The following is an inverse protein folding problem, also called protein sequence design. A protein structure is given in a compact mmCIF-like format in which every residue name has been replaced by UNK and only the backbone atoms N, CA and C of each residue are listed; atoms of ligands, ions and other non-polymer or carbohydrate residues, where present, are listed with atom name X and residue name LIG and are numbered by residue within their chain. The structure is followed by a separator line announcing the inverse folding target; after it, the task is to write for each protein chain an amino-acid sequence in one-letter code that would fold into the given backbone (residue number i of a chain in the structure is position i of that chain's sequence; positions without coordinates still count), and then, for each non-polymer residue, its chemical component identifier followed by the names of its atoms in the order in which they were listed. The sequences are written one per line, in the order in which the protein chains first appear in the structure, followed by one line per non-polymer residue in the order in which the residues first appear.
data_IF_503597398692
#
_entry.id   IF_503597398692
#
_cell.length_a   1.000
_cell.length_b   1.000
_cell.length_c   1.000
_cell.angle_alpha   90.00
_cell.angle_beta   90.00
_cell.angle_gamma   90.00
#
_symmetry.space_group_name_H-M   'P 1'
#
loop_
_entity.id
_entity.type
_entity.pdbx_description
1 polymer ?
#
# COMPACT_ATOMS: atom_id res chain seq x y z
N UNK A 1 -62.49 -61.41 -25.78
CA UNK A 1 -61.35 -62.71 -25.49
C UNK A 1 -60.08 -62.20 -24.93
N UNK A 2 -59.71 -61.59 -23.97
CA UNK A 2 -58.64 -60.79 -23.26
C UNK A 2 -58.31 -60.59 -22.40
N UNK A 3 -58.79 -60.58 -21.06
CA UNK A 3 -58.31 -59.34 -20.00
C UNK A 3 -56.96 -59.02 -19.69
N UNK A 4 -55.95 -58.08 -19.20
CA UNK A 4 -55.35 -57.88 -18.64
C UNK A 4 -55.04 -56.43 -18.63
N UNK A 5 -55.28 -55.64 -17.40
CA UNK A 5 -54.28 -55.22 -15.97
C UNK A 5 -52.82 -54.89 -15.86
N UNK A 6 -52.46 -53.65 -15.72
CA UNK A 6 -52.53 -52.84 -14.21
C UNK A 6 -51.33 -53.47 -13.97
N UNK A 7 -49.73 -52.90 -13.46
CA UNK A 7 -49.22 -51.66 -13.13
C UNK A 7 -47.69 -52.19 -12.82
N UNK A 8 -47.46 -50.27 -12.40
CA UNK A 8 -46.45 -49.89 -11.67
C UNK A 8 -44.75 -50.34 -11.67
N UNK A 9 -43.78 -49.55 -12.12
CA UNK A 9 -42.62 -49.59 -11.16
C UNK A 9 -41.44 -50.00 -10.70
N UNK A 10 -40.58 -50.27 -11.74
CA UNK A 10 -39.10 -50.74 -10.94
C UNK A 10 -38.29 -49.59 -10.64
N UNK A 11 -37.69 -49.31 -9.82
CA UNK A 11 -37.17 -48.45 -8.99
C UNK A 11 -35.77 -49.45 -8.57
N UNK A 12 -34.52 -49.32 -8.93
CA UNK A 12 -33.26 -49.62 -8.48
C UNK A 12 -32.85 -49.70 -6.59
N UNK A 13 -33.31 -50.67 -6.02
CA UNK A 13 -32.69 -50.28 -4.32
C UNK A 13 -30.88 -50.12 -4.39
N UNK A 14 -30.39 -49.01 -3.73
CA UNK A 14 -29.13 -48.62 -2.94
C UNK A 14 -28.93 -49.22 -1.97
N UNK A 15 -27.57 -50.32 -1.78
CA UNK A 15 -27.93 -50.97 -0.42
C UNK A 15 -27.27 -50.36 0.74
N UNK A 16 -27.86 -49.80 1.65
CA UNK A 16 -27.61 -48.68 3.21
C UNK A 16 -26.65 -49.82 3.76
N UNK A 17 -25.82 -49.70 4.12
CA UNK A 17 -25.13 -50.63 6.08
C UNK A 17 -25.51 -50.01 7.04
N UNK A 18 -26.15 -50.97 7.89
CA UNK A 18 -26.19 -50.71 8.85
C UNK A 18 -25.25 -50.82 10.24
N UNK A 19 -25.16 -49.93 10.87
CA UNK A 19 -25.34 -49.25 12.31
C UNK A 19 -24.17 -50.77 12.80
N UNK A 20 -22.87 -50.64 13.26
CA UNK A 20 -22.43 -51.29 14.59
C UNK A 20 -22.60 -50.14 15.79
N UNK A 21 -23.49 -50.14 16.80
CA UNK A 21 -22.84 -49.65 17.78
C UNK A 21 -22.39 -50.23 18.86
N UNK A 22 -21.32 -49.86 19.23
CA UNK A 22 -20.52 -50.79 20.58
C UNK A 22 -20.59 -50.01 22.03
N UNK A 23 -21.17 -50.70 22.57
CA UNK A 23 -21.96 -49.78 24.26
C UNK A 23 -20.85 -49.97 25.21
N UNK A 24 -20.40 -48.94 25.79
CA UNK A 24 -19.51 -48.97 26.89
C UNK A 24 -20.02 -49.93 27.98
N UNK A 25 -19.94 -50.76 28.50
CA UNK A 25 -19.44 -50.76 29.62
C UNK A 25 -18.15 -50.41 30.28
N UNK A 26 -18.62 -49.67 31.85
CA UNK A 26 -18.01 -49.27 33.10
C UNK A 26 -17.62 -50.26 33.78
N UNK A 27 -16.17 -50.17 33.80
CA UNK A 27 -15.02 -50.48 35.12
C UNK A 27 -15.08 -49.57 36.24
N UNK A 28 -15.35 -49.91 37.38
CA UNK A 28 -15.32 -49.44 38.33
C UNK A 28 -13.84 -49.35 39.31
N UNK A 29 -12.84 -47.79 39.20
CA UNK A 29 -11.66 -47.92 40.48
C UNK A 29 -10.73 -48.56 40.42
N UNK A 30 -9.80 -47.69 40.68
CA UNK A 30 -8.74 -47.24 41.60
C UNK A 30 -8.11 -46.30 41.73
N UNK A 31 -7.92 -45.07 42.88
CA UNK A 31 -7.47 -43.98 42.38
C UNK A 31 -5.78 -43.72 42.73
N UNK A 32 -5.47 -43.14 42.29
CA UNK A 32 -3.78 -42.60 42.44
C UNK A 32 -3.73 -41.35 41.89
N UNK A 33 -3.24 -40.62 43.02
CA UNK A 33 -3.32 -38.96 42.92
C UNK A 33 -2.47 -38.48 42.11
N UNK A 34 -2.68 -37.17 41.02
CA UNK A 34 -2.10 -36.75 40.43
C UNK A 34 -1.17 -35.58 41.25
N UNK A 35 0.05 -34.94 40.84
CA UNK A 35 0.70 -33.96 41.99
C UNK A 35 0.78 -32.88 41.07
N UNK A 36 -0.17 -31.85 41.57
CA UNK A 36 0.61 -30.32 41.33
C UNK A 36 1.85 -30.18 41.24
N UNK A 37 1.82 -28.43 40.78
CA UNK A 37 2.95 -27.66 40.40
C UNK A 37 4.14 -27.66 41.55
N UNK A 38 5.21 -28.05 41.07
CA UNK A 38 6.08 -26.87 42.32
C UNK A 38 6.16 -25.77 42.37
N UNK A 39 6.55 -25.22 42.90
CA UNK A 39 7.41 -23.87 42.83
C UNK A 39 8.71 -23.84 43.53
N UNK A 40 9.75 -22.91 43.17
CA UNK A 40 10.96 -22.59 43.39
C UNK A 40 12.36 -23.41 42.40
N UNK A 41 12.88 -22.44 42.24
CA UNK A 41 13.94 -23.44 41.50
C UNK A 41 14.89 -22.32 40.69
N UNK A 42 14.81 -21.69 40.51
CA UNK A 42 16.41 -20.99 39.92
C UNK A 42 17.50 -21.27 39.63
N UNK A 43 17.96 -21.87 39.05
CA UNK A 43 19.46 -22.84 38.74
C UNK A 43 20.12 -21.44 37.71
N UNK A 44 21.13 -20.93 38.68
CA UNK A 44 21.93 -20.06 38.15
C UNK A 44 23.29 -20.89 37.25
N UNK A 45 23.64 -20.35 35.90
CA UNK A 45 24.19 -20.96 34.79
C UNK A 45 25.28 -20.12 35.04
N UNK A 46 26.36 -20.49 35.96
CA UNK A 46 27.93 -19.57 35.94
C UNK A 46 28.66 -20.17 34.97
N UNK A 47 29.61 -19.11 34.37
CA UNK A 47 30.37 -19.02 33.61
C UNK A 47 30.40 -19.69 32.11
N UNK A 48 30.49 -18.89 31.26
CA UNK A 48 31.15 -17.98 29.87
C UNK A 48 31.82 -17.42 29.88
N UNK A 49 32.79 -17.24 29.10
CA UNK A 49 33.46 -16.40 29.18
C UNK A 49 33.13 -15.84 28.03
N UNK A 50 33.18 -14.08 27.26
CA UNK A 50 33.51 -13.57 26.37
C UNK A 50 35.15 -13.91 25.86
N UNK A 51 35.38 -14.00 24.45
CA UNK A 51 36.42 -14.02 23.61
C UNK A 51 36.85 -13.13 22.90
N UNK A 52 37.45 -12.27 23.55
CA UNK A 52 37.82 -11.01 23.06
C UNK A 52 38.00 -11.06 21.50
N UNK A 53 37.26 -10.08 20.82
CA UNK A 53 37.59 -10.15 19.49
C UNK A 53 38.68 -8.98 19.26
N UNK A 54 39.78 -9.07 18.93
CA UNK A 54 40.89 -7.97 18.36
C UNK A 54 40.21 -6.88 17.66
N UNK A 55 40.67 -6.13 17.86
CA UNK A 55 40.48 -4.59 16.96
C UNK A 55 41.67 -4.78 16.06
N UNK A 56 41.97 -4.61 14.80
CA UNK A 56 42.61 -4.72 14.18
C UNK A 56 41.98 -3.21 13.38
N UNK A 57 42.37 -2.42 13.65
CA UNK A 57 43.00 -0.62 12.52
C UNK A 57 43.52 -1.17 11.50
N UNK A 58 42.51 -1.10 10.50
CA UNK A 58 43.01 -1.31 8.83
C UNK A 58 42.60 -0.04 8.61
N UNK A 59 43.67 0.49 8.21
CA UNK A 59 44.15 2.41 7.19
C UNK A 59 42.73 2.95 6.45
N UNK A 60 42.37 4.17 7.02
CA UNK A 60 41.44 4.70 5.88
C UNK A 60 42.53 5.13 4.60
N UNK A 61 42.06 4.97 3.81
CA UNK A 61 42.51 6.11 2.86
C UNK A 61 42.18 7.48 2.50
N UNK A 62 43.66 8.31 2.74
CA UNK A 62 43.76 9.33 2.61
C UNK A 62 42.99 9.73 0.95
N UNK A 63 41.67 10.08 0.69
CA UNK A 63 41.57 10.61 -0.52
C UNK A 63 41.90 12.30 -0.41
N UNK A 64 42.85 12.94 -0.69
CA UNK A 64 43.22 13.76 -1.42
C UNK A 64 42.82 14.13 -3.00
N UNK A 65 42.35 15.13 -3.42
CA UNK A 65 42.27 15.54 -4.89
C UNK A 65 41.02 14.99 -5.56
N UNK A 66 40.40 16.66 -5.20
CA UNK A 66 39.14 16.95 -6.24
C UNK A 66 38.95 18.44 -6.59
N UNK A 67 40.10 19.03 -7.54
CA UNK A 67 40.34 20.09 -8.12
C UNK A 67 40.21 19.55 -9.45
N UNK A 68 39.67 20.74 -10.44
CA UNK A 68 38.68 20.28 -11.57
C UNK A 68 37.16 19.40 -11.31
N UNK A 69 35.98 20.13 -11.43
CA UNK A 69 35.67 21.13 -12.82
C UNK A 69 34.41 22.27 -12.00
N UNK A 70 35.50 23.67 -12.16
CA UNK A 70 34.31 24.76 -11.82
C UNK A 70 34.47 25.69 -13.35
N UNK A 71 33.12 25.49 -13.88
CA UNK A 71 32.91 26.38 -14.76
C UNK A 71 31.65 27.04 -14.64
N UNK A 72 31.57 28.41 -14.70
CA UNK A 72 30.53 29.19 -14.41
C UNK A 72 29.18 29.55 -15.28
N UNK A 73 28.07 29.99 -15.00
CA UNK A 73 27.24 30.93 -15.88
C UNK A 73 26.04 29.94 -16.76
N UNK A 74 25.20 29.90 -16.62
CA UNK A 74 24.17 31.29 -16.88
C UNK A 74 22.89 30.57 -16.71
N UNK A 75 22.18 31.42 -15.75
CA UNK A 75 20.78 31.29 -15.89
C UNK A 75 20.22 31.66 -17.20
N UNK A 76 18.98 31.13 -16.93
CA UNK A 76 18.46 31.33 -18.41
C UNK A 76 17.09 31.21 -17.73
N UNK A 77 15.99 32.70 -18.06
CA UNK A 77 15.20 32.69 -17.37
C UNK A 77 13.60 32.53 -18.86
N UNK A 78 12.85 31.90 -18.42
CA UNK A 78 12.02 30.83 -19.32
C UNK A 78 10.52 32.30 -18.84
N UNK A 79 10.46 33.22 -19.85
CA UNK A 79 9.72 34.31 -20.29
C UNK A 79 8.20 33.52 -20.92
N UNK A 80 7.09 33.15 -19.94
CA UNK A 80 6.04 32.49 -20.53
C UNK A 80 5.26 33.64 -20.85
N UNK A 81 4.79 34.31 -22.03
CA UNK A 81 3.97 35.47 -22.61
C UNK A 81 2.54 34.70 -22.76
N UNK A 82 1.92 35.45 -22.37
CA UNK A 82 0.05 35.11 -22.56
C UNK A 82 -0.29 36.07 -23.52
N UNK A 83 -0.09 35.57 -24.85
CA UNK A 83 -0.52 36.54 -25.62
C UNK A 83 -2.40 36.57 -25.83
N UNK A 84 -2.84 37.48 -26.16
CA UNK A 84 -4.22 37.55 -26.38
C UNK A 84 -4.30 39.17 -27.32
N UNK A 85 -4.22 38.56 -28.91
CA UNK A 85 -4.72 39.67 -29.86
C UNK A 85 -6.21 40.37 -29.44
N UNK A 86 -6.53 41.50 -30.64
CA UNK A 86 -7.21 42.27 -31.37
C UNK A 86 -8.28 43.34 -30.27
N UNK A 87 -8.52 44.33 -30.49
CA UNK A 87 -8.44 45.06 -31.83
C UNK A 87 -9.66 46.12 -31.49
N UNK A 88 -9.10 47.20 -32.57
CA UNK A 88 -9.59 48.38 -33.26
C UNK A 88 -9.82 49.71 -32.34
N UNK A 89 -8.95 50.77 -33.05
CA UNK A 89 -9.15 52.08 -33.65
C UNK A 89 -10.27 53.23 -32.67
N UNK A 90 -9.54 54.13 -32.34
CA UNK A 90 -10.50 55.45 -31.95
C UNK A 90 -9.93 56.56 -31.10
N UNK A 91 -10.03 57.70 -31.85
CA UNK A 91 -9.15 58.94 -31.38
C UNK A 91 -9.10 60.24 -30.06
N UNK A 92 -8.55 60.79 -29.81
CA UNK A 92 -8.63 62.29 -29.42
C UNK A 92 -9.35 62.59 -28.38
N UNK A 93 -9.33 62.76 -27.26
CA UNK A 93 -8.63 64.20 -26.49
C UNK A 93 -8.24 64.22 -25.15
N UNK A 94 -7.24 65.30 -24.61
CA UNK A 94 -6.76 65.54 -23.81
C UNK A 94 -7.62 66.10 -22.49
N UNK A 95 -7.26 66.13 -21.09
CA UNK A 95 -7.13 66.70 -19.99
C UNK A 95 -7.55 65.61 -19.01
N UNK A 96 -7.72 66.10 -17.79
CA UNK A 96 -6.25 66.42 -17.10
C UNK A 96 -6.44 65.64 -15.44
N UNK A 97 -5.26 65.63 -15.44
CA UNK A 97 -4.49 64.96 -13.93
C UNK A 97 -5.82 65.38 -12.59
N UNK A 98 -5.56 63.68 -12.09
CA UNK A 98 -6.59 63.41 -11.23
C UNK A 98 -5.51 62.22 -10.20
N UNK A 99 -5.16 62.93 -9.10
CA UNK A 99 -4.46 62.61 -8.12
C UNK A 99 -5.26 61.19 -7.66
N UNK A 100 -5.08 60.20 -8.30
CA UNK A 100 -5.72 59.00 -7.39
C UNK A 100 -5.06 58.78 -6.19
N UNK A 101 -5.17 58.83 -4.94
CA UNK A 101 -4.57 58.24 -3.87
C UNK A 101 -4.18 57.39 -4.29
N UNK A 102 -3.38 56.23 -3.52
CA UNK A 102 -2.80 55.07 -3.30
C UNK A 102 -3.37 54.62 -2.36
N UNK A 103 -4.35 53.69 -2.55
CA UNK A 103 -5.22 52.24 -1.63
C UNK A 103 -3.98 51.27 -1.92
N UNK A 104 -3.33 51.09 -0.79
CA UNK A 104 -2.65 50.19 -0.42
C UNK A 104 -3.37 49.28 -0.27
N UNK A 105 -3.65 48.01 -1.80
CA UNK A 105 -4.84 47.04 -1.31
C UNK A 105 -3.37 45.93 -1.46
N UNK A 106 -2.68 46.24 0.27
CA UNK A 106 -1.95 45.11 0.95
C UNK A 106 -3.05 44.16 1.78
N UNK A 107 -3.24 42.98 1.17
CA UNK A 107 -3.38 41.77 2.28
C UNK A 107 -3.35 40.47 1.55
N UNK A 108 -2.80 39.69 1.58
CA UNK A 108 -2.61 38.13 1.72
C UNK A 108 -3.92 37.87 0.39
N UNK A 109 -3.08 37.58 -0.76
CA UNK A 109 -3.50 35.81 -1.26
C UNK A 109 -2.89 34.90 -0.42
N UNK A 110 -4.27 34.74 0.81
CA UNK A 110 -3.94 33.78 1.29
C UNK A 110 -5.46 33.00 1.73
N UNK A 111 -5.64 31.63 0.87
CA UNK A 111 -6.57 30.42 1.37
C UNK A 111 -7.35 29.97 -0.06
N UNK A 112 -6.24 29.62 -0.84
CA UNK A 112 -6.66 27.97 -1.05
C UNK A 112 -6.27 27.11 0.12
N UNK A 113 -6.52 27.14 1.51
CA UNK A 113 -6.26 25.88 1.71
C UNK A 113 -7.22 24.81 1.50
N UNK A 114 -7.03 24.23 0.58
CA UNK A 114 -7.25 22.62 -0.02
C UNK A 114 -7.07 21.80 1.18
N UNK A 115 -8.49 21.10 1.73
CA UNK A 115 -8.44 20.96 3.14
C UNK A 115 -7.70 19.94 3.60
N UNK A 116 -6.61 20.35 4.46
CA UNK A 116 -5.26 19.54 4.06
C UNK A 116 -5.72 18.24 5.53
N UNK A 117 -6.36 17.38 5.15
CA UNK A 117 -7.05 15.99 5.78
C UNK A 117 -6.12 15.16 6.15
N UNK A 118 -5.04 15.27 7.53
CA UNK A 118 -4.20 14.18 7.89
C UNK A 118 -5.11 12.52 8.11
N UNK A 119 -6.39 13.05 8.00
CA UNK A 119 -7.27 11.27 7.62
C UNK A 119 -7.49 11.01 6.89
N UNK A 120 -6.93 11.45 5.76
CA UNK A 120 -6.77 11.00 4.38
C UNK A 120 -6.31 9.68 3.90
N UNK A 121 -6.46 8.62 3.11
CA UNK A 121 -6.73 6.97 3.12
C UNK A 121 -5.90 6.76 1.96
N UNK A 122 -5.19 5.78 1.97
CA UNK A 122 -4.57 5.35 0.53
C UNK A 122 -4.86 3.71 0.56
N UNK A 123 -5.13 3.01 -0.10
CA UNK A 123 -4.77 1.54 -0.72
C UNK A 123 -3.68 1.55 -1.47
N UNK A 124 -2.84 1.04 -0.52
CA UNK A 124 -1.24 0.31 -1.45
C UNK A 124 -1.45 -1.25 -1.45
N UNK A 125 -1.09 -2.15 -2.23
CA UNK A 125 -0.87 -3.28 -2.64
C UNK A 125 0.90 -3.74 -2.91
N UNK A 126 1.31 -5.30 -2.83
CA UNK A 126 2.25 -5.75 -3.29
C UNK A 126 1.95 -6.87 -3.60
N UNK A 127 2.27 -6.59 -5.16
CA UNK A 127 2.03 -7.55 -5.79
C UNK A 127 2.58 -9.16 -5.40
N UNK A 128 2.23 -10.27 -6.36
CA UNK A 128 2.67 -11.84 -6.36
C UNK A 128 4.28 -11.29 -6.32
N UNK A 129 4.74 -10.56 -7.50
CA UNK A 129 6.27 -10.78 -7.52
C UNK A 129 7.04 -9.89 -6.80
N UNK A 130 6.61 -8.76 -6.33
CA UNK A 130 6.83 -8.19 -4.90
C UNK A 130 6.87 -8.66 -3.94
N UNK A 131 6.17 -9.78 -2.90
CA UNK A 131 6.33 -10.78 -2.53
C UNK A 131 7.00 -11.98 -2.57
N UNK A 132 6.97 -12.55 -3.48
CA UNK A 132 8.01 -13.71 -3.44
C UNK A 132 9.70 -12.85 -4.51
N UNK A 133 9.64 -11.45 -4.02
CA UNK A 133 11.36 -10.97 -4.33
C UNK A 133 11.69 -10.79 -2.73
N UNK A 134 11.02 -10.77 -1.77
CA UNK A 134 11.20 -10.53 -0.20
C UNK A 134 11.00 -9.03 -0.12
N UNK A 135 10.50 -8.06 -1.05
CA UNK A 135 10.17 -7.00 -1.12
C UNK A 135 9.12 -6.23 0.05
N UNK A 136 8.29 -6.88 0.43
CA UNK A 136 7.31 -6.50 1.92
C UNK A 136 7.64 -5.57 2.43
N UNK A 137 8.83 -5.90 3.41
CA UNK A 137 9.52 -4.96 4.46
C UNK A 137 10.17 -4.14 4.35
N UNK A 138 10.55 -3.80 2.47
CA UNK A 138 11.28 -2.68 1.99
C UNK A 138 10.09 -1.36 1.60
N UNK A 139 9.13 -2.04 1.41
CA UNK A 139 7.94 -1.17 0.92
C UNK A 139 7.24 -1.16 2.42
N UNK A 140 6.94 -1.05 3.27
CA UNK A 140 6.42 -0.82 4.45
C UNK A 140 7.31 0.21 4.58
N UNK A 141 8.56 -0.30 4.69
CA UNK A 141 9.45 0.77 5.30
C UNK A 141 9.78 1.96 4.69
N UNK A 142 9.24 2.77 3.65
CA UNK A 142 9.34 3.61 2.90
C UNK A 142 7.90 4.55 3.13
N UNK A 143 7.22 3.61 3.19
CA UNK A 143 5.94 4.04 4.04
C UNK A 143 6.15 4.87 5.72
N UNK A 144 6.64 4.10 6.59
CA UNK A 144 7.00 4.39 7.54
C UNK A 144 8.31 5.22 7.65
N UNK A 145 9.37 5.38 7.51
CA UNK A 145 10.26 6.19 7.75
C UNK A 145 9.50 8.01 6.78
N UNK A 146 8.54 7.47 6.05
CA UNK A 146 8.28 9.17 5.37
C UNK A 146 7.20 9.63 6.29
N UNK A 147 6.77 9.15 7.39
CA UNK A 147 6.00 9.50 8.75
C UNK A 147 4.38 9.31 8.42
N UNK A 148 4.27 7.85 7.38
CA UNK A 148 2.50 8.06 7.05
C UNK A 148 2.15 6.96 8.10
N UNK A 149 0.71 6.56 8.46
CA UNK A 149 0.25 6.00 9.71
C UNK A 149 -0.73 4.22 8.90
N UNK A 150 0.14 3.63 9.23
CA UNK A 150 -0.37 2.04 8.49
C UNK A 150 -1.46 1.95 9.50
N UNK A 151 -2.72 1.59 9.05
CA UNK A 151 -4.15 1.49 9.80
C UNK A 151 -4.70 -0.19 9.37
N UNK A 152 -4.54 -0.83 8.14
CA UNK A 152 -4.82 -1.80 8.03
C UNK A 152 -3.97 -2.60 7.11
N UNK A 153 -3.73 -4.51 7.82
CA UNK A 153 -2.28 -4.98 6.48
C UNK A 153 -3.00 -6.10 6.84
N UNK A 154 -2.92 -6.84 5.59
CA UNK A 154 -3.11 -8.39 5.26
C UNK A 154 -2.33 -9.08 4.63
N UNK A 155 -2.09 -10.49 4.33
CA UNK A 155 -1.48 -10.66 3.09
C UNK A 155 -2.57 -11.91 2.85
N UNK A 156 -2.93 -12.12 1.84
CA UNK A 156 -4.19 -12.88 1.13
C UNK A 156 -4.16 -13.50 -0.19
N UNK A 157 -4.01 -14.19 -0.49
CA UNK A 157 -4.53 -14.90 -2.02
C UNK A 157 -5.68 -14.47 -2.43
N UNK A 158 -6.09 -12.97 -3.54
CA UNK A 158 -6.74 -12.99 -4.30
C UNK A 158 -7.63 -13.86 -4.93
N UNK A 159 -9.22 -14.13 -4.79
CA UNK A 159 -9.71 -14.65 -6.21
C UNK A 159 -10.15 -14.20 -7.59
N UNK A 160 -9.94 -15.25 -8.71
CA UNK A 160 -10.88 -14.64 -9.95
C UNK A 160 -11.62 -13.27 -9.56
N UNK A 161 -12.72 -13.62 -9.41
CA UNK A 161 -13.59 -12.44 -9.09
C UNK A 161 -13.59 -11.72 -8.37
N UNK A 162 -12.86 -11.79 -7.38
CA UNK A 162 -12.25 -10.49 -6.41
C UNK A 162 -11.28 -9.09 -6.97
N UNK A 163 -10.35 -9.64 -8.05
CA UNK A 163 -9.64 -9.42 -8.88
C UNK A 163 -10.32 -9.10 -10.32
N UNK A 164 -11.02 -9.18 -10.57
CA UNK A 164 -11.76 -9.04 -11.79
C UNK A 164 -12.83 -7.94 -11.29
N UNK A 165 -13.41 -7.54 -9.80
CA UNK A 165 -13.67 -6.48 -9.61
C UNK A 165 -13.15 -5.19 -9.63
N UNK A 166 -12.43 -5.54 -8.78
CA UNK A 166 -10.53 -4.48 -8.21
C UNK A 166 -10.59 -3.75 -9.89
N UNK A 167 -10.28 -4.43 -10.86
CA UNK A 167 -9.90 -4.30 -11.98
C UNK A 167 -11.06 -3.90 -13.22
N UNK A 168 -11.74 -3.42 -12.67
CA UNK A 168 -13.37 -3.49 -13.69
C UNK A 168 -13.02 -2.87 -14.86
N UNK A 169 -12.42 -1.19 -14.47
CA UNK A 169 -12.03 -0.25 -15.70
C UNK A 169 -11.27 -0.48 -16.59
N UNK A 170 -10.63 -1.86 -16.33
CA UNK A 170 -9.34 -2.15 -17.22
C UNK A 170 -9.90 -3.60 -18.26
N UNK A 171 -11.21 -3.91 -17.82
CA UNK A 171 -12.03 -5.40 -18.36
C UNK A 171 -11.76 -5.24 -19.89
N UNK A 172 -11.76 -4.10 -20.67
CA UNK A 172 -11.74 -3.90 -22.20
C UNK A 172 -10.29 -3.59 -22.42
N UNK A 173 -9.16 -4.18 -21.52
CA UNK A 173 -7.91 -3.99 -22.08
C UNK A 173 -7.52 -5.19 -22.93
N UNK A 174 -6.39 -4.87 -23.46
CA UNK A 174 -6.23 -6.40 -23.95
C UNK A 174 -5.20 -7.29 -23.13
N UNK A 175 -4.76 -6.44 -22.08
CA UNK A 175 -3.97 -7.14 -21.09
C UNK A 175 -4.87 -7.51 -19.92
N UNK A 176 -5.97 -7.74 -19.99
CA UNK A 176 -6.58 -7.45 -18.75
C UNK A 176 -6.80 -9.33 -18.48
N UNK A 177 -6.60 -9.96 -19.11
CA UNK A 177 -6.88 -11.88 -18.70
C UNK A 177 -5.34 -11.98 -18.15
N UNK A 178 -4.38 -11.75 -19.00
CA UNK A 178 -3.32 -11.98 -18.12
C UNK A 178 -2.95 -11.30 -16.28
N UNK A 179 -3.50 -9.86 -16.58
CA UNK A 179 -3.14 -9.18 -15.47
C UNK A 179 -3.71 -9.70 -14.41
N UNK A 180 -5.24 -10.53 -14.90
CA UNK A 180 -5.93 -11.28 -13.59
C UNK A 180 -5.28 -12.48 -13.01
N UNK A 181 -4.82 -12.82 -14.00
CA UNK A 181 -3.43 -14.79 -14.07
C UNK A 181 -2.37 -14.14 -12.90
N UNK A 182 -1.95 -13.23 -13.15
CA UNK A 182 -0.98 -12.71 -12.84
C UNK A 182 -1.08 -12.06 -11.14
N UNK A 183 -1.95 -11.18 -10.82
CA UNK A 183 -2.75 -11.40 -9.87
C UNK A 183 -3.13 -12.30 -9.15
N UNK A 184 -3.62 -13.11 -9.64
CA UNK A 184 -4.21 -14.33 -8.72
C UNK A 184 -2.85 -15.59 -8.52
N UNK A 185 -1.73 -15.49 -8.99
CA UNK A 185 -0.51 -16.64 -9.42
C UNK A 185 -0.01 -17.08 -7.83
N UNK A 186 -0.13 -16.04 -6.77
CA UNK A 186 0.41 -16.05 -5.99
C UNK A 186 -0.36 -14.70 -4.58
N UNK A 187 0.24 -14.70 -3.26
CA UNK A 187 -0.38 -13.91 -2.20
C UNK A 187 0.30 -12.68 -2.98
N UNK A 188 -0.41 -11.86 -2.18
CA UNK A 188 -0.30 -10.13 -2.27
C UNK A 188 -0.43 -9.28 -0.86
N UNK A 189 0.11 -8.17 -0.44
CA UNK A 189 0.13 -7.87 0.66
C UNK A 189 -0.99 -6.53 0.62
N UNK A 190 -1.82 -6.55 0.89
CA UNK A 190 -2.74 -5.38 1.07
C UNK A 190 -2.31 -4.25 2.23
N UNK A 191 -2.72 -3.51 2.00
CA UNK A 191 -2.53 -2.22 3.14
C UNK A 191 -3.23 -0.87 2.82
N UNK A 192 -3.79 -0.46 4.07
CA UNK A 192 -3.92 0.95 4.19
C UNK A 192 -3.12 1.62 4.96
N UNK A 193 -2.99 2.74 4.29
CA UNK A 193 -2.05 3.65 4.71
C UNK A 193 -2.65 5.41 4.93
N UNK A 194 -2.55 6.16 5.66
CA UNK A 194 -3.39 7.12 6.29
C UNK A 194 -2.37 8.16 6.50
N UNK A 195 -2.88 9.80 6.23
CA UNK A 195 -1.81 10.83 6.38
C UNK A 195 -2.08 12.24 5.15
N UNK A 196 -1.84 13.35 5.62
CA UNK A 196 -1.36 14.33 4.67
C UNK A 196 -1.48 13.97 3.35
N UNK A 197 -2.58 14.12 2.23
CA UNK A 197 -1.70 13.49 0.69
C UNK A 197 -1.26 12.47 -0.02
N UNK A 198 -1.90 11.19 1.67
CA UNK A 198 -0.84 9.41 1.06
C UNK A 198 -1.50 9.49 0.12
N UNK A 199 -2.75 9.78 -0.60
CA UNK A 199 -2.87 8.98 -2.00
C UNK A 199 -1.80 9.86 -3.50
N UNK A 200 -1.70 10.98 -3.10
CA UNK A 200 -0.89 11.71 -3.97
C UNK A 200 0.40 11.76 -3.67
N UNK A 201 1.14 11.51 -2.78
CA UNK A 201 2.43 11.17 -2.44
C UNK A 201 2.55 9.83 -2.12
N UNK A 202 1.66 8.95 -2.01
CA UNK A 202 1.70 7.49 -2.09
C UNK A 202 2.31 6.99 -3.56
N UNK A 203 1.69 7.70 -4.66
CA UNK A 203 2.04 7.31 -6.21
C UNK A 203 3.13 7.69 -6.58
N UNK A 204 3.59 9.12 -5.83
CA UNK A 204 4.66 9.96 -6.32
C UNK A 204 5.76 8.93 -5.73
N UNK A 205 5.50 8.04 -4.47
CA UNK A 205 6.50 7.48 -3.91
C UNK A 205 7.02 6.02 -4.50
N UNK A 206 5.63 5.30 -5.20
CA UNK A 206 5.44 3.98 -5.98
C UNK A 206 6.36 4.40 -7.56
N UNK A 207 6.14 5.42 -8.13
CA UNK A 207 7.00 6.08 -9.29
C UNK A 207 5.88 5.62 -10.25
N UNK A 208 6.31 5.69 -11.86
CA UNK A 208 5.59 5.48 -12.88
C UNK A 208 4.98 4.32 -13.10
N UNK A 209 3.75 4.24 -13.28
CA UNK A 209 3.41 3.18 -13.92
C UNK A 209 4.47 1.79 -14.64
N UNK A 210 5.04 2.59 -15.44
CA UNK A 210 6.20 2.31 -16.01
C UNK A 210 7.34 2.03 -15.10
N UNK A 211 7.98 1.28 -14.80
CA UNK A 211 9.16 1.20 -14.41
C UNK A 211 10.32 2.32 -14.96
N UNK A 212 10.77 1.66 -16.65
CA UNK A 212 11.37 2.64 -17.42
C UNK A 212 11.20 4.11 -17.24
N UNK A 213 9.99 4.54 -16.93
CA UNK A 213 9.92 6.16 -16.82
C UNK A 213 9.78 6.56 -14.88
N UNK A 214 10.46 5.71 -14.48
CA UNK A 214 10.38 6.24 -12.99
C UNK A 214 12.10 6.22 -12.71
N UNK A 215 11.47 7.65 -11.48
CA UNK A 215 12.98 8.23 -10.96
C UNK A 215 13.58 7.48 -10.38
N UNK A 216 15.17 7.20 -9.99
CA UNK A 216 15.71 6.46 -9.21
C UNK A 216 15.10 6.73 -7.37
N UNK A 217 14.98 6.44 -6.52
CA UNK A 217 14.27 6.67 -5.38
C UNK A 217 13.09 6.40 -5.52
N UNK A 218 12.39 5.94 -6.34
CA UNK A 218 11.19 5.50 -5.91
C UNK A 218 10.96 4.17 -6.22
N UNK A 219 10.36 3.13 -5.50
CA UNK A 219 9.95 1.94 -5.43
C UNK A 219 10.02 1.31 -6.82
N UNK A 220 9.34 1.88 -7.81
CA UNK A 220 9.84 0.83 -9.21
C UNK A 220 10.69 1.46 -9.71
N UNK A 221 11.08 2.53 -9.44
CA UNK A 221 13.11 2.73 -10.48
C UNK A 221 13.90 2.06 -9.40
N UNK A 222 13.84 1.73 -8.07
CA UNK A 222 14.87 0.94 -7.42
C UNK A 222 14.84 -0.66 -7.54
N UNK A 223 13.19 -1.00 -7.69
CA UNK A 223 13.38 -2.84 -8.12
C UNK A 223 12.49 -3.55 -9.11
N UNK A 224 12.15 -2.67 -10.04
CA UNK A 224 11.40 -3.08 -11.29
C UNK A 224 11.73 -2.39 -12.36
N UNK A 225 11.91 -3.55 -13.28
CA UNK A 225 12.35 -3.63 -15.19
C UNK A 225 11.13 -2.89 -16.00
N UNK A 226 10.36 -3.72 -16.25
CA UNK A 226 9.23 -4.25 -17.12
C UNK A 226 7.36 -4.18 -16.48
N UNK A 227 7.02 -3.37 -16.96
CA UNK A 227 5.38 -3.01 -16.69
C UNK A 227 4.53 -4.19 -15.87
N UNK A 228 5.04 -5.18 -16.68
CA UNK A 228 3.73 -6.41 -16.19
C UNK A 228 4.23 -7.09 -14.88
N UNK A 229 5.73 -6.46 -14.73
CA UNK A 229 6.11 -7.08 -13.22
C UNK A 229 7.02 -5.87 -12.68
N UNK A 230 5.74 -4.83 -11.95
CA UNK A 230 5.89 -3.77 -11.46
C UNK A 230 5.58 -3.25 -9.86
N UNK A 231 5.69 -4.93 -9.20
CA UNK A 231 5.77 -4.99 -8.09
C UNK A 231 4.59 -4.51 -6.75
N UNK A 232 4.20 -3.64 -7.00
CA UNK A 232 3.06 -2.58 -6.33
C UNK A 232 1.77 -1.94 -7.31
N UNK A 233 0.52 -1.81 -6.25
CA UNK A 233 -0.40 -1.15 -6.63
C UNK A 233 -0.26 0.26 -5.78
N UNK A 234 -1.13 1.38 -6.75
CA UNK A 234 -1.62 2.25 -5.24
C UNK A 234 -3.03 2.91 -5.87
N UNK A 235 -3.87 3.40 -5.03
CA UNK A 235 -4.81 4.15 -5.70
C UNK A 235 -4.37 5.56 -6.57
N UNK A 236 -5.36 5.73 -7.40
CA UNK A 236 -4.61 6.80 -8.28
C UNK A 236 -5.40 8.47 -7.83
N UNK A 237 -6.50 7.98 -6.99
CA UNK A 237 -7.84 8.89 -6.81
C UNK A 237 -8.25 8.82 -5.49
N UNK A 238 -8.97 10.01 -4.60
CA UNK A 238 -8.90 9.64 -3.38
C UNK A 238 -10.57 8.73 -3.62
N UNK A 239 -11.29 8.97 -4.35
CA UNK A 239 -12.65 8.52 -4.62
C UNK A 239 -11.94 6.87 -5.20
N UNK A 240 -11.23 6.53 -5.90
CA UNK A 240 -9.85 5.30 -5.95
C UNK A 240 -9.91 4.32 -5.05
N UNK A 241 -9.10 5.58 -3.66
CA UNK A 241 -9.30 4.80 -2.95
C UNK A 241 -10.10 4.33 -1.56
N UNK A 242 -11.42 5.09 -1.71
CA UNK A 242 -12.20 4.96 -0.98
C UNK A 242 -13.29 3.16 -1.59
N UNK A 243 -13.08 3.28 -2.56
CA UNK A 243 -13.49 1.96 -3.20
C UNK A 243 -12.87 1.11 -3.05
N UNK A 244 -11.50 0.67 -3.14
CA UNK A 244 -10.46 -0.18 -2.88
C UNK A 244 -10.55 -0.72 -1.67
N UNK A 245 -9.96 0.79 -0.91
CA UNK A 245 -10.37 0.10 0.86
C UNK A 245 -11.50 -0.68 1.19
N UNK A 246 -12.77 -0.11 0.58
CA UNK A 246 -13.97 -1.16 1.05
C UNK A 246 -14.03 -2.49 0.40
N UNK A 247 -13.84 -2.33 -0.41
CA UNK A 247 -13.42 -3.92 -1.48
C UNK A 247 -12.36 -4.44 -0.68
N UNK A 248 -11.65 -4.33 -0.27
CA UNK A 248 -10.08 -5.37 0.34
C UNK A 248 -10.33 -5.67 1.64
N UNK A 249 -10.88 -4.62 2.30
CA UNK A 249 -10.97 -4.93 3.81
C UNK A 249 -12.19 -4.18 4.02
N UNK A 250 -12.81 -5.33 5.67
CA UNK A 250 -14.12 -4.95 6.06
C UNK A 250 -13.92 -3.74 6.97
N UNK A 251 -15.10 -2.81 7.75
CA UNK A 251 -14.35 -1.66 8.52
C UNK A 251 -13.46 -2.20 9.94
N UNK A 252 -13.88 -3.83 10.38
CA UNK A 252 -13.13 -3.75 11.42
C UNK A 252 -11.67 -4.00 11.34
N UNK A 253 -11.24 -4.47 10.19
CA UNK A 253 -9.79 -4.68 9.96
C UNK A 253 -8.87 -3.52 9.66
N UNK A 254 -9.59 -1.82 9.89
CA UNK A 254 -9.09 -1.10 9.80
C UNK A 254 -9.03 -0.30 11.42
N UNK A 255 -7.81 -0.05 11.52
CA UNK A 255 -7.63 0.45 13.20
C UNK A 255 -7.06 1.64 13.17
N UNK A 256 -8.37 2.78 13.85
CA UNK A 256 -7.70 3.96 14.39
C UNK A 256 -6.97 3.91 15.69
N UNK A 257 -6.07 4.16 15.70
CA UNK A 257 -5.02 4.81 16.90
C UNK A 257 -4.29 5.96 16.42
N UNK A 258 -4.25 6.62 17.70
CA UNK A 258 -3.47 7.68 18.04
C UNK A 258 -1.85 7.26 17.55
N UNK A 259 -1.24 8.31 17.23
CA UNK A 259 0.46 7.92 17.22
C UNK A 259 0.95 9.56 17.81
N UNK A 260 1.29 9.76 18.94
CA UNK A 260 1.72 10.93 19.28
C UNK A 260 2.45 11.59 18.78
N UNK A 261 3.36 10.86 18.12
CA UNK A 261 5.12 10.42 17.09
C UNK A 261 4.61 11.47 15.94
N UNK A 262 3.54 10.80 15.11
CA UNK A 262 3.00 11.63 14.08
C UNK A 262 2.05 12.90 14.04
N UNK A 263 0.98 12.91 15.36
CA UNK A 263 0.21 14.05 14.97
C UNK A 263 1.06 15.35 15.65
N UNK A 264 2.36 14.98 16.45
CA UNK A 264 3.25 16.33 17.09
C UNK A 264 4.52 16.86 16.29
N UNK A 265 5.10 15.35 15.56
CA UNK A 265 6.43 15.97 14.88
C UNK A 265 6.20 15.84 13.85
N UNK A 266 5.42 15.08 12.83
CA UNK A 266 5.21 15.18 11.51
C UNK A 266 4.35 16.10 10.47
N UNK A 267 3.13 16.64 11.77
CA UNK A 267 2.45 17.81 10.82
C UNK A 267 2.28 18.58 12.48
N UNK A 268 1.92 19.73 11.31
CA UNK A 268 2.11 21.62 12.34
C UNK A 268 0.39 21.77 12.46
#
# INVERSE_FOLDING_TARGET
MNHSSTSTDDEPQYKDNTKTSLSLKTQTGTSTSFPGPSKNGWIRSDHIRPQEHSIIAGNAPSFEDSRLWLHPFRAYGSEDGCGRRNGAIGALSAAPVQVASRLFCGTRCWRICENMSTTERTFIAVKPDGVHRNLVGKIIQRFEERGYKLVALKMMTASKQHLEVHYKDLKDKPFFPHLIDYMGSGPVVAMVWQGLDVVKQGRSMLGATNPLASAPGTIRGDFCIQTGRNICHGSDSVDSAQREIAHWFKPEEINDYESPFIKTWVYE
#
